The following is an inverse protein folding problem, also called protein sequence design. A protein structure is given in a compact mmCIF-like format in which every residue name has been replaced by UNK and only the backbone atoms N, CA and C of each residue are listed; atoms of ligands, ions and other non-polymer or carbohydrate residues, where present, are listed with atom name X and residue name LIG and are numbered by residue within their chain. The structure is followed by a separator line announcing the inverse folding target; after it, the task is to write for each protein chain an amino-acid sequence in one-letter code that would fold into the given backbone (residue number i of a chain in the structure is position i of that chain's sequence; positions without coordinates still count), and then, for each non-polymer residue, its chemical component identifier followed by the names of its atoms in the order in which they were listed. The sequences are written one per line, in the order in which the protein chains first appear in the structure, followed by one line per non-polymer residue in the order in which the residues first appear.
data_IF_112098732836
#
_entry.id   IF_112098732836
#
_cell.length_a   1.000
_cell.length_b   1.000
_cell.length_c   1.000
_cell.angle_alpha   90.00
_cell.angle_beta   90.00
_cell.angle_gamma   90.00
#
_symmetry.space_group_name_H-M   'P 1'
#
loop_
_entity.id
_entity.type
_entity.pdbx_description
1 polymer ?
#
# COMPACT_ATOMS: atom_id res chain seq x y z
N UNK A 1 -1.85 -10.70 22.38
CA UNK A 1 -3.41 -10.26 21.87
C UNK A 1 -3.84 -9.90 23.76
N UNK A 2 -4.03 -11.18 24.64
CA UNK A 2 -4.43 -10.64 25.99
C UNK A 2 -3.98 -9.16 26.67
N UNK A 3 -2.67 -9.69 26.80
CA UNK A 3 -1.80 -8.26 27.84
C UNK A 3 -2.04 -6.95 26.83
N UNK A 4 -1.53 -6.88 26.17
CA UNK A 4 -1.27 -5.54 25.23
C UNK A 4 -2.95 -5.24 25.15
N UNK A 5 -3.92 -5.19 24.95
CA UNK A 5 -4.98 -4.92 24.90
C UNK A 5 -6.26 -4.53 26.62
N UNK A 6 -5.38 -5.03 27.46
CA UNK A 6 -5.32 -4.98 28.95
C UNK A 6 -4.77 -3.45 28.68
N UNK A 7 -3.53 -3.37 28.83
CA UNK A 7 -2.00 -2.79 29.10
C UNK A 7 -2.37 -1.20 28.43
N UNK A 8 -3.21 -0.96 26.79
CA UNK A 8 -3.11 -0.54 26.44
C UNK A 8 -4.78 0.69 27.56
N UNK A 9 -5.35 -0.33 28.00
CA UNK A 9 -6.54 0.20 28.41
C UNK A 9 -6.21 0.93 29.72
N UNK A 10 -5.28 0.68 30.37
CA UNK A 10 -4.33 1.29 31.91
C UNK A 10 -3.06 2.09 31.50
N UNK A 11 -2.88 2.11 30.31
CA UNK A 11 -1.69 2.63 29.98
C UNK A 11 -1.48 3.38 28.65
N UNK A 12 -2.45 4.19 28.28
CA UNK A 12 -2.66 4.80 26.55
C UNK A 12 -1.43 5.54 26.09
N UNK A 13 -1.33 5.67 24.93
CA UNK A 13 0.18 5.86 24.26
C UNK A 13 -0.01 7.54 24.40
N UNK A 14 1.27 8.21 24.60
CA UNK A 14 1.79 9.39 24.79
C UNK A 14 0.61 9.81 23.27
N UNK A 15 0.19 11.49 23.42
CA UNK A 15 -0.79 11.99 22.49
C UNK A 15 0.08 12.68 21.67
N UNK A 16 0.20 12.38 20.16
CA UNK A 16 0.98 13.08 19.35
C UNK A 16 1.03 14.94 19.22
N UNK A 17 2.14 15.28 19.22
CA UNK A 17 2.28 16.33 19.34
C UNK A 17 1.68 17.31 18.24
N UNK A 18 1.54 18.41 18.19
CA UNK A 18 0.57 19.61 16.86
C UNK A 18 1.55 19.25 16.02
N UNK A 19 3.00 19.23 15.99
CA UNK A 19 3.96 19.35 15.07
C UNK A 19 4.15 18.17 14.53
N UNK A 20 3.82 16.89 15.04
CA UNK A 20 4.05 15.76 14.15
C UNK A 20 2.60 14.99 13.41
N UNK A 21 1.27 15.90 14.22
CA UNK A 21 0.11 15.95 13.32
C UNK A 21 0.15 16.66 11.84
N UNK A 22 0.79 17.66 12.42
CA UNK A 22 1.05 18.53 10.90
C UNK A 22 2.16 17.89 9.82
N UNK A 23 3.14 17.40 10.36
CA UNK A 23 4.05 16.72 9.48
C UNK A 23 3.20 15.66 8.53
N UNK A 24 3.16 14.81 9.79
CA UNK A 24 2.08 13.65 8.85
C UNK A 24 1.12 13.53 7.79
N UNK A 25 0.19 14.61 8.35
CA UNK A 25 -0.57 15.58 7.33
C UNK A 25 -0.35 15.95 5.92
N UNK A 26 1.04 16.40 6.04
CA UNK A 26 1.83 16.97 4.58
C UNK A 26 2.37 15.41 4.03
N UNK A 27 2.75 14.98 4.58
CA UNK A 27 3.88 14.02 4.21
C UNK A 27 2.29 12.58 3.53
N UNK A 28 1.73 12.76 4.20
CA UNK A 28 0.39 12.08 3.63
C UNK A 28 -0.59 12.27 2.58
N UNK A 29 -0.15 13.47 1.83
CA UNK A 29 -0.80 13.98 0.49
C UNK A 29 0.51 13.44 -0.64
N UNK A 30 2.05 13.64 -0.38
CA UNK A 30 2.96 13.60 -0.95
C UNK A 30 2.97 11.84 -1.09
N UNK A 31 2.98 11.67 -0.13
CA UNK A 31 2.99 9.69 -0.38
C UNK A 31 1.80 9.06 -1.32
N UNK A 32 0.72 9.93 -0.91
CA UNK A 32 -0.50 9.16 -1.54
C UNK A 32 -0.32 9.63 -3.41
N UNK A 33 0.16 10.72 -3.16
CA UNK A 33 0.31 11.49 -4.59
C UNK A 33 1.40 10.66 -5.69
N UNK A 34 2.70 10.01 -5.24
CA UNK A 34 3.32 8.96 -5.70
C UNK A 34 2.92 8.30 -5.90
N UNK A 35 2.31 7.19 -4.66
CA UNK A 35 1.32 6.14 -5.04
C UNK A 35 0.50 5.78 -6.15
N UNK A 36 -0.13 7.20 -6.18
CA UNK A 36 -1.34 7.55 -7.01
C UNK A 36 -0.76 7.35 -8.27
N UNK A 37 0.50 8.29 -8.64
CA UNK A 37 0.80 8.48 -9.95
C UNK A 37 1.68 7.51 -10.68
N UNK A 38 1.73 6.28 -9.77
CA UNK A 38 2.48 5.06 -10.38
C UNK A 38 1.32 3.93 -10.61
N UNK A 39 0.74 3.82 -9.42
CA UNK A 39 -0.46 2.83 -9.60
C UNK A 39 -1.41 3.19 -10.55
N UNK A 40 -2.06 4.21 -10.57
CA UNK A 40 -3.20 4.67 -10.77
C UNK A 40 -2.87 5.78 -12.87
N UNK A 41 -1.89 6.39 -12.13
CA UNK A 41 -1.76 7.32 -13.17
C UNK A 41 -1.01 6.73 -14.83
N UNK A 42 -0.15 6.35 -14.16
CA UNK A 42 1.24 5.24 -15.57
C UNK A 42 0.38 4.35 -16.00
N UNK A 43 0.01 4.57 -17.37
CA UNK A 43 -0.95 4.19 -18.35
C UNK A 43 -0.19 2.30 -18.41
N UNK A 44 0.92 2.04 -18.02
CA UNK A 44 1.59 0.33 -18.36
C UNK A 44 1.72 -0.13 -17.07
N UNK A 45 1.44 0.75 -15.85
CA UNK A 45 1.51 -0.24 -14.62
C UNK A 45 0.73 -1.50 -14.63
N UNK A 46 -0.53 -1.47 -15.00
CA UNK A 46 -1.33 -3.15 -15.27
C UNK A 46 -0.35 -3.57 -16.15
N UNK A 47 0.33 -3.68 -17.35
CA UNK A 47 0.79 -4.23 -17.98
C UNK A 47 2.06 -4.95 -17.31
N UNK A 48 3.00 -4.08 -17.06
CA UNK A 48 3.89 -4.29 -15.60
C UNK A 48 3.75 -5.14 -14.95
N UNK A 49 2.46 -4.87 -14.10
CA UNK A 49 2.12 -5.51 -12.83
C UNK A 49 1.92 -6.94 -13.39
N UNK A 50 1.03 -7.60 -14.28
CA UNK A 50 1.07 -8.64 -14.62
C UNK A 50 1.89 -9.28 -15.50
N UNK A 51 2.82 -8.72 -15.98
CA UNK A 51 4.22 -9.64 -16.44
C UNK A 51 5.39 -9.98 -15.23
N UNK A 52 5.44 -8.81 -14.25
CA UNK A 52 6.01 -8.81 -13.35
C UNK A 52 5.72 -9.45 -11.46
N UNK A 53 4.99 -9.72 -11.96
CA UNK A 53 4.05 -10.61 -10.43
C UNK A 53 3.30 -12.15 -11.40
N UNK A 54 2.93 -12.75 -10.72
CA UNK A 54 1.79 -13.84 -11.12
C UNK A 54 0.61 -13.82 -10.82
N UNK A 55 0.09 -12.69 -10.91
CA UNK A 55 -1.27 -12.40 -10.84
C UNK A 55 -2.06 -12.90 -11.54
N UNK A 56 -2.02 -12.87 -12.95
CA UNK A 56 -2.73 -13.75 -13.49
C UNK A 56 -2.90 -14.96 -13.46
N UNK A 57 -1.83 -15.58 -12.94
CA UNK A 57 -1.45 -17.12 -12.96
C UNK A 57 -2.41 -17.64 -11.32
N UNK A 58 -1.94 -16.48 -10.61
CA UNK A 58 -2.70 -16.59 -9.27
C UNK A 58 -4.66 -16.98 -9.41
N UNK A 59 -5.01 -15.93 -10.41
CA UNK A 59 -6.43 -16.34 -11.03
C UNK A 59 -6.72 -17.17 -11.54
N UNK A 60 -6.23 -17.76 -12.20
CA UNK A 60 -6.47 -19.41 -12.59
C UNK A 60 -6.31 -20.43 -11.90
N UNK A 61 -5.21 -20.48 -11.15
CA UNK A 61 -5.13 -21.57 -10.10
C UNK A 61 -6.17 -22.12 -9.21
N UNK A 62 -6.42 -23.01 -8.79
CA UNK A 62 -7.26 -23.40 -7.58
C UNK A 62 -6.70 -23.04 -6.36
N UNK A 63 -6.19 -22.05 -6.21
CA UNK A 63 -5.26 -21.35 -4.74
C UNK A 63 -6.22 -20.57 -3.73
N UNK A 64 -7.33 -19.64 -4.69
CA UNK A 64 -8.31 -18.97 -3.79
C UNK A 64 -9.71 -19.22 -4.11
N UNK A 65 -9.87 -19.37 -2.51
CA UNK A 65 -11.57 -19.74 -2.75
C UNK A 65 -12.53 -18.67 -3.63
N UNK A 66 -11.83 -17.50 -4.00
CA UNK A 66 -12.75 -16.11 -4.43
C UNK A 66 -12.40 -15.68 -5.26
N UNK A 67 -12.65 -15.06 -6.30
CA UNK A 67 -12.63 -14.25 -7.71
C UNK A 67 -11.16 -13.08 -7.35
N UNK A 68 -10.09 -13.51 -8.03
CA UNK A 68 -9.47 -12.04 -7.73
C UNK A 68 -9.89 -10.77 -8.14
N UNK A 69 -10.94 -10.52 -8.75
CA UNK A 69 -11.22 -9.66 -9.33
C UNK A 69 -12.73 -9.50 -9.07
N UNK A 70 -12.91 -7.88 -8.83
CA UNK A 70 -14.77 -7.93 -8.82
C UNK A 70 -15.19 -7.39 -10.05
N UNK A 71 -14.45 -6.64 -11.05
CA UNK A 71 -14.81 -6.95 -12.57
C UNK A 71 -13.60 -7.15 -13.76
N UNK A 72 -13.86 -8.17 -14.34
CA UNK A 72 -13.06 -8.85 -15.29
C UNK A 72 -12.10 -7.83 -16.42
N UNK A 73 -13.10 -6.95 -16.37
CA UNK A 73 -12.15 -5.91 -17.63
C UNK A 73 -11.43 -4.45 -17.01
N UNK A 74 -11.82 -4.75 -15.41
CA UNK A 74 -11.22 -3.71 -14.51
C UNK A 74 -9.43 -3.23 -14.49
N UNK A 75 -9.20 -1.98 -14.62
CA UNK A 75 -7.78 -1.88 -13.86
C UNK A 75 -7.41 -2.37 -12.62
N UNK A 76 -6.76 -1.68 -11.61
CA UNK A 76 -5.99 -1.94 -10.67
C UNK A 76 -7.48 -1.93 -9.28
N UNK A 77 -8.35 -1.29 -9.50
CA UNK A 77 -9.09 -0.43 -9.16
C UNK A 77 -10.24 -1.81 -8.50
N UNK A 78 -10.25 -2.58 -9.87
CA UNK A 78 -11.25 -4.05 -9.92
C UNK A 78 -10.58 -4.99 -9.16
N UNK A 79 -8.79 -4.90 -8.61
CA UNK A 79 -8.90 -6.16 -8.02
C UNK A 79 -8.77 -6.12 -6.67
N UNK A 80 -8.63 -7.15 -6.10
CA UNK A 80 -8.80 -7.41 -4.48
C UNK A 80 -7.68 -7.58 -3.53
N UNK A 81 -7.62 -6.60 -2.52
CA UNK A 81 -5.87 -5.99 -1.48
C UNK A 81 -5.63 -7.69 -1.46
N UNK A 82 -6.16 -8.79 -1.39
CA UNK A 82 -5.25 -10.00 -1.08
C UNK A 82 -4.65 -10.40 -2.37
N UNK A 83 -5.32 -10.46 -3.67
CA UNK A 83 -4.27 -10.46 -4.90
C UNK A 83 -3.47 -9.48 -5.08
N UNK A 84 -3.88 -8.74 -4.83
CA UNK A 84 -3.16 -7.32 -4.97
C UNK A 84 -1.13 -7.35 -3.93
N UNK A 85 -1.62 -7.64 -2.74
CA UNK A 85 -0.67 -8.02 -1.83
C UNK A 85 0.08 -9.20 -2.10
N UNK A 86 -0.53 -10.42 -2.38
CA UNK A 86 0.08 -11.60 -2.60
C UNK A 86 1.27 -11.55 -3.64
N UNK A 87 0.42 -10.98 -5.05
CA UNK A 87 1.42 -10.73 -6.21
C UNK A 87 2.95 -10.40 -5.96
N UNK A 88 2.83 -9.15 -5.08
CA UNK A 88 3.71 -8.42 -4.95
C UNK A 88 4.83 -9.42 -3.77
N UNK A 89 3.92 -9.79 -3.31
CA UNK A 89 4.77 -10.90 -2.37
C UNK A 89 5.36 -12.14 -2.53
N UNK A 90 5.05 -12.94 -3.70
CA UNK A 90 5.69 -13.48 -4.34
C UNK A 90 6.80 -13.08 -4.98
N UNK A 91 6.95 -12.35 -5.91
CA UNK A 91 8.33 -11.53 -6.53
C UNK A 91 9.48 -11.02 -5.23
N UNK A 92 8.97 -11.03 -4.04
CA UNK A 92 10.00 -10.48 -3.23
C UNK A 92 9.95 -8.68 -3.21
N UNK A 93 8.97 -8.47 -3.89
CA UNK A 93 9.65 -6.78 -4.26
C UNK A 93 8.40 -6.12 -3.34
N UNK A 94 7.70 -6.67 -2.85
CA UNK A 94 6.90 -5.83 -1.71
C UNK A 94 6.00 -4.57 -2.03
N UNK A 95 5.99 -3.72 -3.18
CA UNK A 95 5.88 -2.72 -4.09
C UNK A 95 4.25 -1.96 -2.85
N UNK A 96 3.45 -2.81 -2.55
CA UNK A 96 2.10 -2.40 -1.72
C UNK A 96 2.78 -1.58 -1.02
N UNK A 97 3.66 -2.00 -0.07
CA UNK A 97 4.30 -1.71 1.61
C UNK A 97 4.57 -0.78 1.73
N UNK A 98 5.49 -0.42 0.80
CA UNK A 98 6.38 0.84 0.89
C UNK A 98 6.01 1.76 -0.07
N UNK A 99 5.44 1.67 -1.61
CA UNK A 99 5.55 2.57 -2.07
C UNK A 99 5.04 4.16 -1.74
N UNK A 100 5.47 5.15 -2.09
CA UNK A 100 4.89 6.50 -1.83
C UNK A 100 6.11 6.91 -0.18
N UNK A 101 6.32 6.10 0.20
CA UNK A 101 7.02 6.38 1.90
C UNK A 101 8.30 7.04 1.41
N UNK A 102 9.12 6.63 0.49
CA UNK A 102 10.20 7.19 -0.26
C UNK A 102 10.02 8.57 -0.55
N UNK A 103 9.18 9.42 -1.15
CA UNK A 103 8.78 10.76 -1.53
C UNK A 103 8.56 11.39 -0.51
N UNK A 104 7.61 10.70 0.35
CA UNK A 104 6.91 11.50 2.09
C UNK A 104 8.16 11.83 3.20
N UNK A 105 9.15 10.97 3.28
CA UNK A 105 10.44 11.47 4.35
C UNK A 105 11.67 12.34 3.23
N UNK A 106 11.63 12.04 2.02
CA UNK A 106 12.32 13.25 1.20
C UNK A 106 12.25 14.25 0.98
N UNK A 107 10.62 14.79 1.28
CA UNK A 107 10.08 15.98 1.35
C UNK A 107 10.27 16.44 2.75
N UNK A 108 10.04 15.50 3.43
CA UNK A 108 9.70 15.95 5.33
C UNK A 108 11.62 16.37 5.21
N UNK A 109 12.59 15.92 4.86
CA UNK A 109 14.16 15.84 4.98
C UNK A 109 14.29 16.99 4.14
N UNK A 110 14.00 17.31 3.45
CA UNK A 110 14.68 18.57 2.58
C UNK A 110 13.94 20.15 3.03
N UNK A 111 12.66 19.99 4.49
CA UNK A 111 12.56 21.13 4.36
C UNK A 111 13.09 21.06 5.78
N UNK A 112 13.34 20.43 6.77
CA UNK A 112 14.04 20.63 8.15
C UNK A 112 15.74 21.41 7.59
N UNK A 113 16.39 20.95 6.85
CA UNK A 113 17.85 21.97 5.64
C UNK A 113 17.33 23.35 5.19
#
# INVERSE_FOLDING_TARGET
FTAATLEHGMHPPVSPKPEWRALLDEIAAVSTEEYRSVVMKEPRFVEYFRSATPETEYGKLNIGSRPAKRKPKGGIESLRAIPWIFSWTQTRFHLPVWLGFGAALKHAMKKDI
#
